data_IF_085368807072
#
_entry.id   IF_085368807072
#
_cell.length_a   1.000
_cell.length_b   1.000
_cell.length_c   1.000
_cell.angle_alpha   90.00
_cell.angle_beta   90.00
_cell.angle_gamma   90.00
#
_symmetry.space_group_name_H-M   'P 1'
#
loop_
_entity.id
_entity.type
_entity.pdbx_description
1 polymer ?
#
# COMPACT_ATOMS: atom_id res chain seq x y z
N UNK A 1 -17.52 3.57 -28.70
CA UNK A 1 -17.39 3.98 -27.88
C UNK A 1 -17.08 4.37 -27.23
N UNK A 2 -17.36 3.93 -26.27
CA UNK A 2 -17.08 4.93 -25.86
C UNK A 2 -16.13 5.47 -25.57
N UNK A 3 -15.65 6.00 -25.73
CA UNK A 3 -14.67 6.78 -25.31
C UNK A 3 -14.28 6.91 -24.00
N UNK A 4 -14.89 5.66 -23.39
CA UNK A 4 -14.55 5.51 -22.27
C UNK A 4 -13.36 4.79 -21.65
N UNK A 5 -12.37 5.89 -21.47
CA UNK A 5 -10.77 5.84 -20.87
C UNK A 5 -10.77 5.33 -19.51
N UNK A 6 -10.32 3.69 -19.64
CA UNK A 6 -10.08 3.33 -18.20
C UNK A 6 -9.07 3.35 -18.01
N UNK A 7 -8.08 4.23 -17.32
CA UNK A 7 -7.35 4.31 -16.21
C UNK A 7 -6.45 3.31 -16.40
N UNK A 8 -5.11 3.27 -16.60
CA UNK A 8 -4.57 1.78 -16.22
C UNK A 8 -4.05 1.90 -15.11
N UNK A 9 -5.11 1.05 -14.22
CA UNK A 9 -4.50 0.77 -12.73
C UNK A 9 -4.24 -0.44 -12.40
N UNK A 10 -3.37 -0.73 -11.44
CA UNK A 10 -2.23 -1.85 -11.00
C UNK A 10 -2.15 -1.88 -9.74
N UNK A 11 -2.30 -3.08 -9.40
CA UNK A 11 -2.20 -3.46 -7.86
C UNK A 11 -1.34 -4.30 -7.87
N UNK A 12 -0.41 -4.20 -6.94
CA UNK A 12 0.94 -5.36 -6.93
C UNK A 12 1.72 -5.18 -5.68
N UNK A 13 1.93 -6.04 -4.92
CA UNK A 13 2.39 -6.20 -3.83
C UNK A 13 3.56 -5.32 -3.30
N UNK A 14 3.50 -4.92 -2.22
CA UNK A 14 4.39 -3.85 -1.80
C UNK A 14 5.75 -3.98 -1.42
N UNK A 15 7.04 -3.68 -1.63
CA UNK A 15 8.12 -3.97 -1.86
C UNK A 15 9.10 -2.80 -1.10
N UNK A 16 10.45 -3.24 -0.85
CA UNK A 16 11.05 -2.29 -0.28
C UNK A 16 11.32 -1.32 -0.68
N UNK A 17 11.29 -1.43 -1.80
CA UNK A 17 11.54 -0.23 -2.82
C UNK A 17 10.73 1.21 -2.90
N UNK A 18 9.23 -0.03 -2.92
CA UNK A 18 8.17 0.79 -2.67
C UNK A 18 8.27 2.26 -1.37
N UNK A 19 8.75 2.10 -0.29
CA UNK A 19 8.87 2.56 0.61
C UNK A 19 8.87 3.94 0.55
N UNK A 20 10.03 4.29 0.07
CA UNK A 20 10.11 5.79 0.08
C UNK A 20 8.80 6.66 -0.93
N UNK A 21 8.13 6.31 -1.77
CA UNK A 21 7.25 6.95 -2.19
C UNK A 21 5.80 6.35 -1.14
N UNK A 22 5.49 5.63 -1.05
CA UNK A 22 4.53 5.14 0.65
C UNK A 22 4.99 6.02 1.69
N UNK A 23 5.95 6.34 2.19
CA UNK A 23 5.87 6.99 2.90
C UNK A 23 6.10 8.54 2.74
N UNK A 24 6.29 9.17 1.47
CA UNK A 24 5.61 10.45 1.33
C UNK A 24 3.98 10.65 1.06
N UNK A 25 3.49 9.46 0.46
CA UNK A 25 2.26 9.60 1.01
C UNK A 25 1.55 9.48 2.19
N UNK A 26 2.32 9.02 3.33
CA UNK A 26 1.64 8.62 4.66
C UNK A 26 2.29 10.20 5.18
N UNK A 27 3.71 10.59 5.13
CA UNK A 27 3.69 12.02 5.88
C UNK A 27 2.57 12.91 5.14
N UNK A 28 2.17 12.85 4.51
CA UNK A 28 1.68 13.98 3.91
C UNK A 28 -0.01 13.94 4.26
N UNK A 29 -0.43 12.67 4.33
CA UNK A 29 -1.75 12.15 5.29
C UNK A 29 -1.97 12.16 6.32
N UNK A 30 -1.49 11.76 7.45
CA UNK A 30 -1.44 11.27 8.33
C UNK A 30 -0.78 12.35 9.24
N UNK A 31 -1.21 12.53 10.30
CA UNK A 31 -0.30 13.54 11.40
C UNK A 31 0.80 12.59 12.10
N UNK A 32 0.57 10.88 12.24
CA UNK A 32 1.58 10.16 12.89
C UNK A 32 1.83 9.15 12.11
N UNK A 33 2.67 9.13 10.80
CA UNK A 33 2.93 8.33 10.13
C UNK A 33 3.42 7.25 10.46
N UNK A 34 3.51 6.08 9.92
CA UNK A 34 4.08 5.06 10.27
C UNK A 34 5.93 5.64 9.86
N UNK A 35 6.71 4.94 10.32
CA UNK A 35 7.82 4.92 10.00
C UNK A 35 8.27 3.62 8.98
N UNK A 36 9.61 4.08 8.23
CA UNK A 36 9.77 2.92 7.22
C UNK A 36 9.98 1.40 8.34
N UNK A 37 10.48 1.80 9.72
CA UNK A 37 10.57 0.75 10.14
C UNK A 37 9.46 0.12 10.09
N UNK A 38 8.32 0.67 10.65
CA UNK A 38 6.97 0.04 10.81
C UNK A 38 6.39 -0.19 9.32
N UNK A 39 7.04 -0.18 8.38
CA UNK A 39 6.38 -1.04 7.02
C UNK A 39 7.10 -2.15 7.08
N UNK A 40 8.76 -2.07 7.20
CA UNK A 40 9.63 -3.06 7.02
C UNK A 40 9.23 -4.26 7.97
N UNK A 41 9.00 -3.99 8.83
CA UNK A 41 8.58 -4.90 9.79
C UNK A 41 7.12 -5.75 9.67
N UNK A 42 6.78 -4.65 9.09
CA UNK A 42 4.73 -5.78 8.48
C UNK A 42 5.06 -6.62 7.34
N UNK A 43 6.37 -5.77 6.45
CA UNK A 43 6.32 -6.41 5.70
C UNK A 43 7.54 -8.05 5.91
N UNK A 44 7.97 -7.70 6.64
CA UNK A 44 8.73 -9.01 6.86
C UNK A 44 8.11 -10.23 8.02
N UNK A 45 6.70 -9.52 8.43
CA UNK A 45 6.05 -10.05 9.48
C UNK A 45 5.22 -11.37 8.57
N UNK A 46 5.01 -11.01 7.18
CA UNK A 46 3.90 -11.61 6.30
C UNK A 46 2.81 -10.67 6.05
N UNK A 47 2.80 -9.72 6.44
CA UNK A 47 1.52 -8.74 6.43
C UNK A 47 1.13 -8.92 5.31
N UNK A 48 -0.23 -8.51 4.13
CA UNK A 48 -0.07 -8.42 3.18
C UNK A 48 -0.47 -7.56 2.74
N UNK A 49 0.68 -6.01 2.04
CA UNK A 49 0.54 -4.93 1.86
C UNK A 49 0.75 -4.88 -0.10
N UNK A 50 -0.38 -3.61 -0.22
CA UNK A 50 -0.39 -3.88 -1.73
C UNK A 50 -0.01 -1.99 -1.94
N UNK A 51 0.39 -1.71 -3.25
CA UNK A 51 0.44 -0.46 -3.39
C UNK A 51 -0.76 -0.25 -5.08
N UNK A 52 -1.19 0.40 -5.34
CA UNK A 52 -1.85 0.78 -6.48
C UNK A 52 -1.64 2.13 -7.16
N UNK A 53 -1.22 1.34 -8.42
CA UNK A 53 -0.41 2.23 -9.35
C UNK A 53 -1.26 2.74 -10.26
N UNK A 54 -1.68 4.46 -11.02
CA UNK A 54 -1.96 4.99 -11.84
C UNK A 54 -0.94 5.06 -13.04
N UNK A 55 -0.91 3.94 -13.91
CA UNK A 55 0.16 4.31 -15.09
C UNK A 55 1.43 4.89 -14.79
N UNK A 56 1.85 3.69 -13.77
CA UNK A 56 3.45 4.10 -13.38
C UNK A 56 3.55 4.90 -12.24
N UNK A 57 2.73 5.33 -11.63
CA UNK A 57 2.52 6.47 -10.06
C UNK A 57 1.82 6.17 -9.40
N UNK A 58 1.89 5.97 -7.86
CA UNK A 58 2.19 5.57 -7.23
C UNK A 58 0.85 6.28 -6.43
N UNK A 59 -0.31 5.95 -6.43
CA UNK A 59 -1.76 6.72 -6.16
C UNK A 59 -2.36 5.79 -4.29
N UNK A 60 -1.69 5.08 -4.19
CA UNK A 60 -2.41 4.58 -2.71
C UNK A 60 -1.86 3.32 -2.18
N UNK A 61 -1.78 2.66 -1.54
CA UNK A 61 -1.58 1.85 -0.84
C UNK A 61 -2.38 0.90 0.64
N UNK A 62 -2.44 0.13 0.53
CA UNK A 62 -2.95 -0.69 2.38
C UNK A 62 -2.09 -1.84 2.72
N UNK A 63 -2.54 -2.14 3.95
CA UNK A 63 -1.61 -3.14 4.53
C UNK A 63 -2.95 -3.88 4.87
N UNK A 64 -2.96 -4.97 5.04
CA UNK A 64 -4.03 -5.86 5.57
C UNK A 64 -3.16 -6.41 6.58
N UNK A 65 -3.31 -6.94 7.87
CA UNK A 65 -2.80 -7.73 8.93
C UNK A 65 -4.14 -8.63 8.88
N UNK A 66 -3.07 -9.92 8.67
CA UNK A 66 -4.24 -11.25 9.36
C UNK A 66 -3.85 -12.08 10.04
N UNK A 67 -4.85 -12.07 10.92
CA UNK A 67 -4.53 -13.10 12.01
C UNK A 67 -4.56 -14.63 11.63
N UNK A 68 -3.86 -15.42 12.12
CA UNK A 68 -3.61 -16.97 12.12
C UNK A 68 -5.54 -17.59 12.03
N UNK A 69 -5.68 -17.02 13.51
CA UNK A 69 -6.88 -17.99 13.99
C UNK A 69 -8.27 -17.73 13.42
N UNK A 70 -8.64 -15.93 12.82
CA UNK A 70 -9.44 -15.24 12.04
C UNK A 70 -8.85 -13.78 11.63
N UNK A 71 -10.09 -13.62 10.78
CA UNK A 71 -10.01 -12.86 10.15
C UNK A 71 -11.24 -11.40 10.93
N UNK A 72 -10.13 -10.25 11.96
CA UNK A 72 -10.75 -9.49 12.45
C UNK A 72 -11.73 -8.32 11.67
N UNK A 73 -12.70 -8.21 11.11
CA UNK A 73 -13.16 -6.71 10.47
C UNK A 73 -13.35 -5.72 11.63
N UNK A 74 -12.45 -4.89 11.54
CA UNK A 74 -12.34 -4.15 12.17
C UNK A 74 -13.08 -2.53 11.72
#
# INVERSE_FOLDING_TARGET
MGGMLIPNVELRPMQGTDLDAVLAIETEVFPYPWTRGNFSDALDSGYSAWVCLLDTEMIGYFVLMQSLDEAHLL
#
